data_IF_762882017036
#
_entry.id   IF_762882017036
#
_cell.length_a   1.000
_cell.length_b   1.000
_cell.length_c   1.000
_cell.angle_alpha   90.00
_cell.angle_beta   90.00
_cell.angle_gamma   90.00
#
_symmetry.space_group_name_H-M   'P 1'
#
loop_
_entity.id
_entity.type
_entity.pdbx_description
1 polymer ?
#
# COMPACT_ATOMS: atom_id res chain seq x y z
N UNK A 1 -28.46 -8.27 -4.21
CA UNK A 1 -27.56 -7.83 -3.17
C UNK A 1 -25.82 -7.61 -3.92
N UNK A 2 -25.74 -8.91 -4.61
CA UNK A 2 -24.25 -9.21 -5.42
C UNK A 2 -24.25 -7.89 -6.84
N UNK A 3 -25.28 -7.90 -7.24
CA UNK A 3 -25.22 -6.61 -8.22
C UNK A 3 -24.75 -5.07 -7.60
N UNK A 4 -24.59 -4.77 -6.06
CA UNK A 4 -23.89 -3.63 -5.51
C UNK A 4 -23.21 -3.71 -5.29
N UNK A 5 -22.45 -4.77 -4.64
CA UNK A 5 -20.93 -5.36 -4.33
C UNK A 5 -20.19 -5.36 -5.64
N UNK A 6 -20.72 -5.86 -7.14
CA UNK A 6 -20.09 -6.05 -8.63
C UNK A 6 -19.61 -4.76 -8.78
N UNK A 7 -20.96 -3.50 -8.50
CA UNK A 7 -20.53 -2.35 -8.97
C UNK A 7 -19.39 -1.44 -8.32
N UNK A 8 -19.53 -1.88 -6.63
CA UNK A 8 -18.88 -1.28 -6.00
C UNK A 8 -17.19 -1.44 -6.05
N UNK A 9 -17.06 -3.16 -5.88
CA UNK A 9 -15.43 -3.75 -6.39
C UNK A 9 -15.33 -3.30 -7.49
N UNK A 10 -15.79 -2.68 -8.70
CA UNK A 10 -15.58 -2.00 -10.10
C UNK A 10 -15.16 -0.99 -9.67
N UNK A 11 -16.10 -0.37 -9.46
CA UNK A 11 -15.04 1.30 -9.49
C UNK A 11 -14.06 1.35 -8.02
N UNK A 12 -14.13 0.47 -7.09
CA UNK A 12 -13.21 1.38 -6.12
C UNK A 12 -11.64 0.48 -6.92
N UNK A 13 -11.97 -0.40 -7.63
CA UNK A 13 -10.68 -1.37 -8.21
C UNK A 13 -9.76 0.31 -9.19
N UNK A 14 -11.00 0.19 -9.86
CA UNK A 14 -10.42 1.53 -10.67
C UNK A 14 -10.24 2.48 -10.02
N UNK A 15 -10.79 2.99 -9.07
CA UNK A 15 -10.02 4.22 -7.76
C UNK A 15 -8.46 4.03 -7.99
N UNK A 16 -8.09 2.71 -7.41
CA UNK A 16 -7.28 2.06 -6.74
C UNK A 16 -5.74 1.94 -8.22
N UNK A 17 -6.21 1.25 -9.38
CA UNK A 17 -5.33 1.58 -9.80
C UNK A 17 -5.09 3.19 -10.18
N UNK A 18 -6.03 4.33 -10.81
CA UNK A 18 -5.97 5.61 -10.98
C UNK A 18 -4.94 5.91 -9.25
N UNK A 19 -5.42 5.62 -8.28
CA UNK A 19 -4.29 6.34 -7.15
C UNK A 19 -3.35 6.13 -6.92
N UNK A 20 -2.72 4.51 -7.75
CA UNK A 20 -1.37 4.00 -7.25
C UNK A 20 -1.13 4.68 -8.40
N UNK A 21 -1.24 5.28 -9.53
CA UNK A 21 -0.37 5.70 -10.70
C UNK A 21 -0.33 7.12 -10.07
N UNK A 22 -1.34 8.13 -9.80
CA UNK A 22 -1.10 9.17 -9.09
C UNK A 22 0.12 9.05 -8.25
N UNK A 23 0.20 8.06 -6.85
CA UNK A 23 1.68 8.09 -6.43
C UNK A 23 2.79 7.36 -7.23
N UNK A 24 3.01 6.41 -8.58
CA UNK A 24 4.00 6.73 -8.59
C UNK A 24 4.85 7.67 -9.35
N UNK A 25 3.73 8.62 -10.06
CA UNK A 25 4.31 9.62 -10.81
C UNK A 25 4.63 10.57 -9.80
N UNK A 26 3.94 11.15 -8.54
CA UNK A 26 4.68 11.83 -7.68
C UNK A 26 6.04 10.97 -7.24
N UNK A 27 6.54 10.28 -6.46
CA UNK A 27 7.48 9.26 -6.50
C UNK A 27 8.41 9.69 -7.46
N UNK A 28 8.07 9.29 -8.73
CA UNK A 28 8.86 9.84 -9.85
C UNK A 28 9.82 10.87 -9.85
N UNK A 29 8.50 12.10 -9.64
CA UNK A 29 8.45 13.92 -9.89
C UNK A 29 9.35 14.00 -8.90
N UNK A 30 9.30 13.19 -6.98
CA UNK A 30 9.88 13.58 -6.13
C UNK A 30 11.47 13.15 -6.63
N UNK A 31 11.84 12.04 -6.98
CA UNK A 31 13.45 11.59 -7.70
C UNK A 31 13.40 12.58 -8.77
N UNK A 32 13.08 13.06 -9.82
CA UNK A 32 13.16 14.18 -10.35
C UNK A 32 13.69 15.36 -10.20
N UNK A 33 12.86 15.57 -9.00
CA UNK A 33 13.07 17.18 -8.45
C UNK A 33 14.25 17.28 -7.47
N UNK A 34 14.46 16.71 -7.00
CA UNK A 34 15.38 16.64 -5.23
C UNK A 34 16.06 15.51 -5.19
N UNK A 35 16.90 15.72 -4.66
CA UNK A 35 18.04 14.65 -4.43
C UNK A 35 17.50 13.58 -3.28
N UNK A 36 17.85 12.30 -3.45
CA UNK A 36 17.16 11.09 -3.00
C UNK A 36 17.91 11.39 -1.34
N UNK A 37 16.85 11.79 -0.16
CA UNK A 37 17.29 11.39 1.54
C UNK A 37 17.82 10.45 1.81
N UNK A 38 18.58 10.28 2.38
CA UNK A 38 19.60 8.99 3.05
C UNK A 38 19.25 9.23 4.50
N UNK A 39 18.51 8.68 5.87
CA UNK A 39 18.07 9.37 6.95
C UNK A 39 19.93 9.25 7.66
N UNK A 40 20.16 10.09 8.18
CA UNK A 40 21.48 10.49 8.83
C UNK A 40 21.16 10.91 10.30
N UNK A 41 20.54 11.65 10.76
CA UNK A 41 20.21 12.86 11.54
C UNK A 41 19.08 13.47 11.29
N UNK A 42 18.27 13.95 12.47
CA UNK A 42 17.19 14.80 12.49
C UNK A 42 17.18 16.16 11.69
N UNK A 43 18.75 16.77 12.03
CA UNK A 43 19.20 17.79 11.73
C UNK A 43 19.09 18.23 10.20
N UNK A 44 19.74 16.90 9.80
CA UNK A 44 19.78 16.84 7.84
C UNK A 44 18.55 16.44 7.74
N UNK A 45 17.12 16.19 8.07
CA UNK A 45 16.20 16.12 7.81
C UNK A 45 15.49 17.28 7.89
N UNK A 46 15.60 18.58 9.09
CA UNK A 46 14.80 19.25 8.68
C UNK A 46 15.48 20.11 7.66
N UNK A 47 17.01 20.06 7.54
CA UNK A 47 17.35 20.49 6.25
C UNK A 47 17.30 20.96 5.29
N UNK A 48 16.72 19.01 4.81
CA UNK A 48 16.50 18.66 3.18
C UNK A 48 14.63 19.07 3.12
N UNK A 49 13.92 18.89 4.52
CA UNK A 49 12.58 19.07 4.55
C UNK A 49 12.11 20.78 4.15
N UNK A 50 13.04 21.34 4.53
CA UNK A 50 12.82 22.91 4.50
C UNK A 50 13.30 23.62 2.96
N UNK A 51 14.95 22.67 2.37
CA UNK A 51 15.40 23.14 1.31
C UNK A 51 14.26 22.56 -0.24
N UNK A 52 13.95 21.11 0.11
CA UNK A 52 13.21 20.72 -0.95
C UNK A 52 11.93 20.90 -0.16
N UNK A 53 11.01 21.72 0.10
CA UNK A 53 9.73 21.65 0.42
C UNK A 53 9.19 21.37 -0.51
N UNK A 54 7.89 20.62 -1.07
CA UNK A 54 7.15 20.05 -2.06
C UNK A 54 5.86 19.62 -1.89
N UNK A 55 4.80 19.87 -2.75
CA UNK A 55 3.62 19.57 -2.88
C UNK A 55 3.18 17.67 -2.86
N UNK A 56 4.28 17.51 -3.66
CA UNK A 56 4.08 15.75 -4.18
C UNK A 56 4.33 15.05 -3.20
N UNK A 57 5.12 15.07 -1.96
CA UNK A 57 4.75 13.70 -1.09
C UNK A 57 3.39 13.99 -0.43
N UNK A 58 2.83 14.64 0.01
CA UNK A 58 1.67 15.40 0.20
C UNK A 58 0.39 14.44 -0.54
N UNK A 59 0.39 15.02 -1.79
CA UNK A 59 -0.22 14.00 -2.62
C UNK A 59 -0.18 12.61 -2.90
N UNK A 60 1.10 11.62 -2.87
CA UNK A 60 1.39 10.56 -3.05
C UNK A 60 1.02 10.19 -1.53
N UNK A 61 0.93 10.65 -0.50
CA UNK A 61 0.40 10.01 0.79
C UNK A 61 -0.81 9.80 0.93
N UNK A 62 -1.74 10.92 0.18
CA UNK A 62 -2.58 11.51 0.24
C UNK A 62 -3.50 10.34 -0.74
N UNK A 63 -3.09 9.78 -1.70
CA UNK A 63 -3.02 9.07 -3.11
C UNK A 63 -3.55 7.39 -2.14
N UNK A 64 -2.33 7.12 -1.57
CA UNK A 64 -2.03 5.45 -1.07
C UNK A 64 -2.98 5.44 0.18
N UNK A 65 -3.51 7.00 0.86
CA UNK A 65 -4.95 6.33 2.19
C UNK A 65 -6.13 6.53 0.93
N UNK A 66 -6.28 7.06 0.07
CA UNK A 66 -7.33 6.34 -1.23
C UNK A 66 -7.55 5.19 -1.54
N UNK A 67 -6.22 4.52 -2.35
CA UNK A 67 -5.70 3.24 -2.61
C UNK A 67 -6.20 2.37 -1.55
N UNK A 68 -5.91 2.64 -0.57
CA UNK A 68 -6.21 1.69 1.05
C UNK A 68 -7.87 1.54 0.98
N UNK A 69 -8.47 2.55 1.21
CA UNK A 69 -9.93 2.62 1.59
C UNK A 69 -10.29 1.81 0.13
N UNK A 70 -10.10 2.18 -0.89
CA UNK A 70 -10.65 1.37 -2.17
C UNK A 70 -10.44 -0.35 -2.21
N UNK A 71 -9.07 -0.22 -1.87
CA UNK A 71 -8.86 -1.79 -1.53
C UNK A 71 -9.50 -2.52 -0.66
N UNK A 72 -9.77 -2.13 0.72
CA UNK A 72 -10.63 -2.29 1.43
C UNK A 72 -12.39 -3.07 1.13
N UNK A 73 -12.70 -2.05 -0.23
CA UNK A 73 -14.04 -2.28 -0.85
C UNK A 73 -13.79 -3.08 -1.86
N UNK A 74 -12.59 -3.43 -2.18
CA UNK A 74 -12.70 -4.41 -3.38
C UNK A 74 -12.04 -5.72 -3.13
N UNK A 75 -12.10 -6.16 -1.45
CA UNK A 75 -11.95 -7.10 -0.91
C UNK A 75 -13.37 -7.56 -0.56
N UNK A 76 -13.99 -6.75 0.10
CA UNK A 76 -15.21 -6.72 0.67
C UNK A 76 -16.29 -7.21 -0.61
N UNK A 77 -16.17 -6.93 -1.88
CA UNK A 77 -17.28 -7.13 -3.07
C UNK A 77 -16.22 -8.40 -3.35
N UNK A 78 -14.94 -9.09 -3.31
CA UNK A 78 -14.41 -9.67 -3.52
C UNK A 78 -15.10 -11.47 -2.94
N UNK A 79 -15.13 -10.88 -1.16
CA UNK A 79 -15.79 -12.16 -0.57
C UNK A 79 -17.14 -11.84 -1.05
N UNK A 80 -17.92 -11.54 -0.87
CA UNK A 80 -19.33 -11.36 -1.42
C UNK A 80 -19.67 -12.11 -2.34
N UNK A 81 -18.87 -12.37 -3.63
CA UNK A 81 -19.39 -12.73 -5.07
C UNK A 81 -18.38 -14.33 -4.95
N UNK A 82 -17.85 -14.46 -3.40
CA UNK A 82 -17.21 -15.94 -3.56
C UNK A 82 -17.96 -16.80 -2.83
N UNK A 83 -18.27 -18.26 -3.51
CA UNK A 83 -19.13 -18.83 -2.72
C UNK A 83 -18.18 -20.18 -2.18
N UNK A 84 -19.08 -21.43 -1.54
CA UNK A 84 -17.83 -22.50 -1.43
C UNK A 84 -16.99 -22.31 0.16
N UNK A 85 -16.11 -23.02 -0.29
CA UNK A 85 -14.73 -22.93 1.06
C UNK A 85 -14.27 -21.86 0.58
N UNK A 86 -13.57 -21.06 -0.27
CA UNK A 86 -13.03 -20.04 -0.81
C UNK A 86 -13.29 -18.75 -0.44
N UNK A 87 -14.81 -18.73 0.06
CA UNK A 87 -15.38 -17.54 1.05
C UNK A 87 -14.61 -17.54 1.82
N UNK A 88 -14.32 -18.21 2.91
CA UNK A 88 -13.82 -18.47 4.11
C UNK A 88 -12.52 -17.93 4.10
N UNK A 89 -11.61 -18.25 2.69
CA UNK A 89 -9.96 -17.53 2.49
C UNK A 89 -10.09 -15.91 2.19
N UNK A 90 -11.18 -15.51 1.29
CA UNK A 90 -10.99 -14.50 1.14
C UNK A 90 -11.76 -13.52 2.09
N UNK A 91 -12.25 -13.72 3.36
CA UNK A 91 -12.99 -13.09 4.58
C UNK A 91 -11.82 -13.06 5.31
N UNK A 92 -10.36 -13.90 5.36
CA UNK A 92 -8.97 -13.54 6.13
C UNK A 92 -8.58 -12.50 5.24
N UNK A 93 -8.54 -12.61 4.36
CA UNK A 93 -7.94 -11.55 3.21
C UNK A 93 -8.61 -10.59 3.53
N UNK A 94 -9.80 -10.37 3.32
CA UNK A 94 -10.45 -8.93 3.97
C UNK A 94 -9.70 -8.28 5.10
N UNK A 95 -10.11 -9.33 6.33
CA UNK A 95 -9.49 -9.13 7.56
C UNK A 95 -8.06 -8.44 7.52
N UNK A 96 -6.52 -9.10 6.90
CA UNK A 96 -5.69 -8.72 7.41
C UNK A 96 -5.63 -7.57 6.16
N UNK A 97 -6.47 -7.20 5.00
CA UNK A 97 -6.05 -6.15 4.62
C UNK A 97 -6.49 -4.97 4.89
N UNK A 98 -8.09 -5.20 5.90
CA UNK A 98 -8.15 -3.95 6.81
C UNK A 98 -7.18 -3.52 7.89
N UNK A 99 -6.72 -4.50 8.78
CA UNK A 99 -5.68 -4.08 9.41
C UNK A 99 -4.38 -3.53 8.87
N UNK A 100 -3.72 -4.20 7.31
CA UNK A 100 -2.71 -3.48 6.97
C UNK A 100 -3.22 -1.52 6.59
N UNK A 101 -4.06 -2.05 5.83
CA UNK A 101 -4.85 -0.08 5.44
C UNK A 101 -5.01 0.73 6.71
N UNK A 102 -5.78 0.16 8.13
CA UNK A 102 -5.62 0.55 9.09
C UNK A 102 -4.12 1.59 9.50
N UNK A 103 -3.29 0.19 9.71
CA UNK A 103 -2.28 0.97 9.88
C UNK A 103 -1.32 1.92 8.92
N UNK A 104 -1.07 1.22 7.53
CA UNK A 104 -0.31 2.09 6.25
C UNK A 104 -1.31 3.47 6.32
N UNK A 105 -3.03 3.65 6.73
CA UNK A 105 -3.41 4.64 6.43
C UNK A 105 -3.41 5.73 7.81
N UNK A 106 -3.12 4.78 8.82
CA UNK A 106 -2.94 5.83 10.25
C UNK A 106 -1.35 6.86 9.78
N UNK A 107 -0.45 5.81 9.34
CA UNK A 107 0.78 6.62 9.18
C UNK A 107 0.89 7.75 8.17
N UNK A 108 -0.09 7.12 7.15
CA UNK A 108 0.42 8.59 6.09
C UNK A 108 -0.56 9.62 6.24
N UNK A 109 -1.53 9.43 7.45
CA UNK A 109 -2.47 10.59 8.06
C UNK A 109 -1.76 11.26 8.74
N UNK A 110 -1.16 10.73 9.60
CA UNK A 110 -0.24 11.19 10.75
C UNK A 110 0.76 12.26 9.89
N UNK A 111 1.17 11.71 9.24
CA UNK A 111 2.30 12.15 8.04
C UNK A 111 1.95 13.44 7.46
N UNK A 112 0.70 13.81 7.11
CA UNK A 112 0.25 14.94 6.36
C UNK A 112 -0.52 15.71 7.34
N UNK A 113 -0.66 15.35 8.32
CA UNK A 113 -1.28 16.17 9.33
C UNK A 113 -0.36 16.51 10.31
N UNK A 114 -0.05 15.68 11.89
CA UNK A 114 0.70 16.13 12.82
C UNK A 114 1.91 16.25 12.44
N UNK A 115 3.03 15.45 11.42
CA UNK A 115 4.34 15.84 11.27
C UNK A 115 4.69 16.99 10.52
N UNK A 116 3.54 17.19 9.51
CA UNK A 116 3.59 18.56 8.52
C UNK A 116 3.29 19.57 9.40
N UNK A 117 2.40 19.32 10.09
CA UNK A 117 2.07 20.76 11.31
C UNK A 117 3.01 21.06 12.30
N UNK A 118 3.59 19.92 12.94
CA UNK A 118 5.08 20.89 13.85
C UNK A 118 6.24 20.86 13.27
N UNK A 119 6.39 20.34 12.10
CA UNK A 119 7.64 20.84 11.31
C UNK A 119 7.58 22.22 10.83
N UNK A 120 6.07 22.53 10.02
CA UNK A 120 5.87 24.28 10.55
C UNK A 120 6.01 25.25 11.60
N UNK A 121 5.86 24.52 12.70
CA UNK A 121 5.74 25.30 13.64
C UNK A 121 7.22 24.98 14.16
N UNK A 122 8.04 24.23 13.87
CA UNK A 122 9.15 23.74 14.36
C UNK A 122 8.98 23.16 16.01
N UNK A 123 8.20 22.44 16.10
CA UNK A 123 7.85 21.56 17.33
C UNK A 123 8.35 20.24 17.00
N UNK A 124 9.70 20.09 17.19
CA UNK A 124 10.37 18.95 16.88
C UNK A 124 10.08 17.90 17.60
N UNK A 125 10.51 18.03 19.43
CA UNK A 125 10.84 17.15 20.09
C UNK A 125 9.59 15.60 20.00
N UNK A 126 10.27 14.72 20.15
CA UNK A 126 9.55 13.36 19.85
C UNK A 126 9.41 12.70 18.17
N UNK A 127 9.12 13.80 17.50
CA UNK A 127 9.12 13.29 16.50
C UNK A 127 9.90 12.37 15.44
N UNK A 128 11.12 12.42 15.78
CA UNK A 128 11.81 10.75 15.42
C UNK A 128 11.24 9.52 15.51
N UNK A 129 10.47 9.59 15.65
CA UNK A 129 9.68 8.19 16.04
C UNK A 129 8.64 8.19 15.10
N UNK A 130 8.19 9.53 14.59
CA UNK A 130 6.93 8.98 13.74
C UNK A 130 7.21 9.69 12.71
N UNK A 131 8.26 10.38 12.29
CA UNK A 131 8.73 11.15 10.92
C UNK A 131 9.11 9.48 9.47
N UNK A 132 8.75 9.92 8.88
CA UNK A 132 8.62 8.71 7.58
C UNK A 132 9.66 8.50 7.30
N UNK A 133 10.19 9.73 7.13
CA UNK A 133 12.01 9.71 6.48
C UNK A 133 12.98 8.93 7.40
N UNK A 134 12.84 8.29 8.64
CA UNK A 134 13.47 7.46 9.97
C UNK A 134 13.36 6.17 9.69
N UNK A 135 13.97 5.33 8.94
CA UNK A 135 14.03 4.01 8.66
C UNK A 135 13.79 3.09 10.04
N UNK A 136 14.45 3.82 10.88
CA UNK A 136 14.72 3.24 12.35
C UNK A 136 13.64 3.74 13.51
N UNK A 137 12.41 4.37 13.14
CA UNK A 137 11.35 4.84 14.08
C UNK A 137 10.62 4.01 14.25
N UNK A 138 9.80 4.36 15.44
CA UNK A 138 8.65 2.65 15.49
C UNK A 138 7.25 3.38 14.55
N UNK A 139 7.19 4.52 13.73
CA UNK A 139 5.93 4.49 12.88
C UNK A 139 6.23 3.53 11.40
N UNK A 140 8.46 3.77 11.01
CA UNK A 140 8.31 3.25 10.05
C UNK A 140 8.25 1.50 10.09
N UNK A 141 8.57 0.62 11.12
CA UNK A 141 8.17 -0.52 11.68
C UNK A 141 6.83 -0.69 11.60
N UNK A 142 5.77 0.01 11.98
CA UNK A 142 4.46 -0.33 11.74
C UNK A 142 4.47 -0.52 10.49
N UNK A 143 4.28 1.07 9.85
CA UNK A 143 4.29 0.95 8.49
C UNK A 143 4.73 -0.32 7.42
N UNK A 144 5.86 -0.88 7.62
CA UNK A 144 6.27 -1.45 7.07
C UNK A 144 5.85 -3.18 7.58
N UNK A 145 5.07 -3.47 8.71
CA UNK A 145 4.61 -4.50 9.14
C UNK A 145 3.07 -4.42 8.21
N UNK A 146 2.39 -2.81 7.89
CA UNK A 146 1.18 -3.25 7.27
C UNK A 146 1.67 -3.20 5.71
N UNK A 147 2.35 -2.78 4.68
CA UNK A 147 2.97 -3.33 3.69
C UNK A 147 3.83 -4.93 3.16
N UNK A 148 3.98 -5.24 4.32
CA UNK A 148 4.57 -6.46 4.53
C UNK A 148 3.93 -7.66 5.10
N UNK A 149 4.05 -8.19 6.05
CA UNK A 149 3.35 -8.93 6.56
C UNK A 149 1.56 -8.93 6.35
N UNK A 150 0.77 -7.83 6.78
CA UNK A 150 -0.57 -8.17 6.46
C UNK A 150 -1.13 -8.08 5.02
N UNK A 151 -0.21 -6.88 4.99
CA UNK A 151 -0.47 -6.92 2.98
C UNK A 151 -0.27 -8.44 2.28
N UNK A 152 0.88 -8.34 2.99
CA UNK A 152 1.33 -10.39 2.13
C UNK A 152 0.38 -11.27 2.67
N UNK A 153 -0.19 -10.95 3.65
CA UNK A 153 -0.85 -12.85 4.15
C UNK A 153 -2.07 -12.33 3.14
N UNK A 154 -2.89 -10.94 3.71
CA UNK A 154 -4.31 -10.00 2.35
C UNK A 154 -4.23 -11.08 1.17
N UNK A 155 -3.13 -10.52 0.39
CA UNK A 155 -3.02 -11.18 -1.21
C UNK A 155 -2.28 -12.71 -0.99
N UNK A 156 -2.47 -13.54 -0.37
CA UNK A 156 -2.22 -15.22 -0.07
C UNK A 156 -3.25 -15.76 0.08
N UNK A 157 -4.31 -14.65 0.87
CA UNK A 157 -5.42 -15.40 1.03
C UNK A 157 -6.94 -15.50 0.61
N UNK A 158 -6.68 -13.98 -0.54
CA UNK A 158 -7.59 -13.66 -1.52
C UNK A 158 -7.80 -14.57 -2.61
N UNK A 159 -6.55 -14.61 -2.95
CA UNK A 159 -6.18 -15.22 -4.36
C UNK A 159 -6.95 -16.42 -4.19
N UNK A 160 -7.05 -17.71 -3.93
CA UNK A 160 -7.73 -18.93 -4.36
C UNK A 160 -9.08 -18.36 -4.61
N UNK A 161 -9.66 -17.28 -4.25
CA UNK A 161 -10.81 -16.62 -4.49
C UNK A 161 -11.66 -16.66 -6.13
N UNK A 162 -10.31 -16.22 -6.89
CA UNK A 162 -10.27 -16.07 -8.52
C UNK A 162 -9.49 -17.81 -9.12
N UNK A 163 -10.99 -18.07 -9.22
CA UNK A 163 -11.12 -19.31 -10.14
C UNK A 163 -12.39 -18.86 -11.83
N UNK A 164 -11.58 -19.96 -12.73
CA UNK A 164 -11.90 -19.76 -13.71
C UNK A 164 -10.85 -19.23 -15.19
N UNK A 165 -11.73 -18.13 -15.75
CA UNK A 165 -10.79 -18.36 -16.78
C UNK A 165 -9.63 -16.97 -16.97
N UNK A 166 -9.37 -16.56 -17.47
CA UNK A 166 -7.88 -16.12 -17.75
C UNK A 166 -8.04 -14.91 -16.77
N UNK A 167 -9.16 -14.26 -16.85
CA UNK A 167 -8.72 -12.85 -16.14
C UNK A 167 -8.55 -13.41 -14.35
N UNK A 168 -9.59 -14.59 -14.07
CA UNK A 168 -8.74 -14.93 -13.12
C UNK A 168 -7.59 -15.49 -12.67
N UNK A 169 -7.22 -16.06 -13.85
CA UNK A 169 -5.55 -16.61 -13.59
C UNK A 169 -4.69 -15.60 -13.30
N UNK A 170 -4.90 -14.97 -13.77
CA UNK A 170 -3.85 -13.61 -13.88
C UNK A 170 -4.26 -12.42 -12.46
N UNK A 171 -5.23 -12.28 -12.34
CA UNK A 171 -5.73 -11.70 -10.43
C UNK A 171 -4.86 -12.79 -9.41
N UNK A 172 -5.00 -13.94 -9.67
CA UNK A 172 -4.74 -14.92 -8.65
C UNK A 172 -3.35 -14.71 -8.67
N UNK A 173 -2.47 -14.75 -9.63
CA UNK A 173 -1.14 -15.27 -9.51
C UNK A 173 -0.40 -13.61 -9.23
N UNK A 174 -1.28 -12.46 -9.85
CA UNK A 174 -0.46 -11.31 -9.32
C UNK A 174 -0.98 -11.32 -8.22
N UNK A 175 -1.77 -11.73 -6.94
CA UNK A 175 -1.97 -11.34 -5.72
C UNK A 175 -0.73 -12.72 -4.64
N UNK A 176 -0.30 -14.24 -5.56
CA UNK A 176 0.22 -14.60 -4.84
C UNK A 176 1.51 -14.26 -4.60
N UNK A 177 2.26 -13.87 -6.14
CA UNK A 177 3.62 -13.15 -6.03
C UNK A 177 3.48 -11.30 -5.51
N UNK A 178 2.32 -10.79 -5.39
CA UNK A 178 2.52 -9.90 -4.37
C UNK A 178 2.63 -10.76 -3.26
N UNK A 179 1.83 -11.15 -2.22
CA UNK A 179 2.21 -12.18 -1.35
C UNK A 179 3.16 -12.56 -0.49
N UNK A 180 4.05 -13.26 -1.41
CA UNK A 180 5.28 -13.55 -1.32
C UNK A 180 6.38 -12.98 -1.57
N UNK A 181 6.11 -11.58 -2.13
CA UNK A 181 6.99 -10.74 -2.32
C UNK A 181 6.93 -9.97 -1.10
N UNK A 182 5.47 -9.81 -0.68
CA UNK A 182 5.39 -8.35 0.66
C UNK A 182 6.36 -9.27 2.08
N UNK A 183 6.25 -10.63 1.88
CA UNK A 183 6.68 -11.57 2.93
C UNK A 183 8.29 -11.45 2.78
N UNK A 184 8.56 -11.92 2.01
CA UNK A 184 10.19 -11.72 1.49
C UNK A 184 10.65 -10.03 1.96
N UNK A 185 9.63 -9.30 2.11
CA UNK A 185 10.21 -7.86 2.00
C UNK A 185 10.12 -7.60 3.70
N UNK A 186 9.13 -8.47 4.12
CA UNK A 186 9.11 -8.91 5.50
C UNK A 186 10.33 -9.02 6.06
N UNK A 187 11.06 -10.24 5.76
CA UNK A 187 12.38 -10.57 5.77
C UNK A 187 13.58 -9.60 5.92
N UNK A 188 13.50 -9.38 4.72
CA UNK A 188 14.57 -8.27 4.25
C UNK A 188 14.32 -6.86 5.16
N UNK A 189 13.48 -6.69 5.53
CA UNK A 189 13.20 -5.26 6.62
C UNK A 189 14.29 -5.93 8.04
N UNK A 190 13.65 -6.69 8.57
CA UNK A 190 13.66 -7.20 9.80
C UNK A 190 15.60 -7.59 9.77
N UNK A 191 15.82 -8.04 8.61
CA UNK A 191 17.72 -8.81 8.46
C UNK A 191 18.18 -7.46 7.82
N UNK A 192 17.95 -6.50 8.02
CA UNK A 192 18.20 -5.02 7.26
C UNK A 192 19.04 -5.15 5.70
N UNK A 193 18.43 -6.24 4.86
CA UNK A 193 18.70 -6.26 3.51
C UNK A 193 18.23 -5.15 2.72
N UNK A 194 18.91 -4.51 2.37
CA UNK A 194 18.44 -3.15 1.45
C UNK A 194 17.88 -3.87 0.57
N UNK A 195 18.73 -4.18 -0.94
CA UNK A 195 18.21 -4.84 -1.63
C UNK A 195 16.77 -5.52 -1.79
N UNK A 196 16.93 -6.36 -0.97
CA UNK A 196 15.70 -7.29 -1.11
C UNK A 196 14.29 -6.19 -0.71
N UNK A 197 14.52 -5.48 0.11
CA UNK A 197 13.36 -4.45 0.85
C UNK A 197 13.10 -3.42 -0.74
N UNK A 198 14.35 -2.93 -1.40
CA UNK A 198 14.27 -2.19 -2.58
C UNK A 198 13.67 -2.59 -3.55
N UNK A 199 13.93 -4.37 -3.73
CA UNK A 199 13.05 -4.90 -5.23
C UNK A 199 11.50 -4.95 -4.70
N UNK A 200 11.76 -6.02 -3.42
CA UNK A 200 10.24 -6.42 -3.24
C UNK A 200 9.21 -5.45 -3.03
N UNK A 201 9.35 -4.46 -2.55
CA UNK A 201 8.38 -3.06 -1.94
C UNK A 201 8.47 -2.18 -2.97
N UNK A 202 8.94 -1.44 -3.66
CA UNK A 202 8.61 -1.02 -5.17
C UNK A 202 8.86 -1.80 -6.38
N UNK A 203 9.52 -2.67 -6.79
CA UNK A 203 9.06 -3.01 -8.07
C UNK A 203 8.32 -4.26 -8.45
N UNK A 204 8.46 -5.06 -7.87
CA UNK A 204 7.18 -6.25 -7.15
C UNK A 204 5.74 -6.10 -7.08
N UNK A 205 5.83 -4.98 -5.75
CA UNK A 205 4.50 -4.51 -4.69
C UNK A 205 4.10 -3.89 -5.82
N UNK A 206 4.49 -2.86 -6.70
CA UNK A 206 4.06 -1.80 -7.73
C UNK A 206 3.00 -2.46 -8.63
N UNK A 207 4.05 -3.27 -9.69
CA UNK A 207 3.49 -4.00 -10.29
C UNK A 207 2.18 -4.90 -10.42
N UNK A 208 2.51 -5.80 -9.35
CA UNK A 208 1.88 -7.07 -8.73
C UNK A 208 0.28 -6.20 -8.03
N UNK A 209 0.68 -5.25 -7.25
CA UNK A 209 -1.04 -4.50 -7.11
C UNK A 209 -1.93 -3.72 -8.27
N UNK A 210 -0.73 -3.33 -9.06
CA UNK A 210 -2.01 -2.58 -10.14
C UNK A 210 -2.12 -4.07 -10.93
N UNK A 211 -1.52 -4.61 -11.53
CA UNK A 211 -1.93 -6.33 -11.84
C UNK A 211 -3.12 -6.74 -11.22
N UNK A 212 -2.97 -6.92 -10.03
CA UNK A 212 -4.32 -7.34 -9.34
C UNK A 212 -5.44 -6.33 -9.48
N UNK A 213 -5.53 -5.09 -9.19
CA UNK A 213 -6.69 -4.35 -9.37
C UNK A 213 -7.13 -4.42 -10.38
N UNK A 214 -6.57 -4.12 -11.79
CA UNK A 214 -7.00 -4.41 -13.44
C UNK A 214 -7.52 -5.48 -13.28
N UNK A 215 -6.86 -6.71 -13.01
CA UNK A 215 -7.46 -7.99 -13.34
C UNK A 215 -8.64 -8.57 -12.00
N UNK A 216 -9.06 -7.48 -10.82
CA UNK A 216 -10.47 -8.20 -10.34
C UNK A 216 -11.40 -6.96 -11.11
N UNK A 217 -10.64 -5.86 -11.52
CA UNK A 217 -11.95 -4.70 -12.00
C UNK A 217 -12.36 -5.53 -13.59
N UNK A 218 -11.89 -6.15 -14.20
CA UNK A 218 -12.13 -7.28 -15.26
C UNK A 218 -13.21 -8.16 -15.08
N UNK A 219 -12.41 -8.99 -13.51
CA UNK A 219 -13.04 -10.04 -13.62
C UNK A 219 -14.73 -9.68 -12.61
N UNK A 220 -14.83 -8.93 -12.12
CA UNK A 220 -15.99 -8.33 -11.78
C UNK A 220 -16.85 -7.96 -12.58
N UNK A 221 -16.58 -7.29 -13.60
CA UNK A 221 -17.52 -6.96 -14.83
C UNK A 221 -17.55 -7.79 -16.17
N UNK A 222 -17.51 -9.02 -15.73
CA UNK A 222 -17.65 -10.30 -16.36
C UNK A 222 -18.49 -10.99 -15.62
N UNK A 223 -19.56 -10.64 -14.12
CA UNK A 223 -20.25 -11.96 -13.12
C UNK A 223 -21.36 -10.85 -13.32
#
# INVERSE_FOLDING_TARGET
MQSLSIRLGYWSALVAVLTFVVYTVCFVVILATGPVFLWTDFDAYLLYTQQYHSFWPELGRLSMIVFGLSFVVVLAAVEDVTAGETKFLARLGLLFGLAAVTLTGAFYFVQISAVRLNLAQGAVTGLEQVIQGNPYSAFAALNMMGWTVLLGLSSLFVAPAFRGGRAAAVTRWAFLVNGVSCLIGALGYIFNIFVVVLVTMNLVLGGALITAMVGVAVWLKRR
#
